data_IF_826861228926
#
_entry.id   IF_826861228926
#
_cell.length_a   1.000
_cell.length_b   1.000
_cell.length_c   1.000
_cell.angle_alpha   90.00
_cell.angle_beta   90.00
_cell.angle_gamma   90.00
#
_symmetry.space_group_name_H-M   'P 1'
#
loop_
_entity.id
_entity.type
_entity.pdbx_description
1 polymer ?
#
# COMPACT_ATOMS: atom_id res chain seq x y z
N UNK A 1 11.56 6.84 10.53
CA UNK A 1 12.37 7.31 9.14
C UNK A 1 13.01 8.19 8.65
N UNK A 2 12.13 9.45 9.26
CA UNK A 2 12.82 11.10 8.79
C UNK A 2 14.19 11.59 9.44
N UNK A 3 14.31 10.98 11.02
CA UNK A 3 15.58 11.17 11.43
C UNK A 3 16.55 10.20 10.89
N UNK A 4 16.62 9.16 10.02
CA UNK A 4 18.04 8.69 9.51
C UNK A 4 18.17 9.23 8.59
N UNK A 5 17.73 10.21 7.95
CA UNK A 5 17.92 10.89 6.44
C UNK A 5 18.48 11.94 6.60
N UNK A 6 17.87 12.73 7.91
CA UNK A 6 18.62 13.95 8.47
C UNK A 6 19.81 13.60 8.82
N UNK A 7 19.86 12.01 9.84
CA UNK A 7 21.40 11.87 10.50
C UNK A 7 22.49 11.75 9.12
N UNK A 8 21.86 10.66 8.35
CA UNK A 8 22.73 10.47 7.29
C UNK A 8 22.85 11.13 5.78
N UNK A 9 22.10 12.05 5.77
CA UNK A 9 22.04 13.11 4.82
C UNK A 9 21.85 12.80 3.66
N UNK A 10 20.71 11.79 3.37
CA UNK A 10 20.08 11.37 2.37
C UNK A 10 19.45 11.92 1.97
N UNK A 11 19.40 12.24 0.53
CA UNK A 11 18.83 13.08 -0.52
C UNK A 11 17.63 12.50 -1.30
N UNK A 12 18.00 11.30 -1.69
CA UNK A 12 17.43 9.98 -2.63
C UNK A 12 16.93 9.27 -2.11
N UNK A 13 15.44 9.09 -1.98
CA UNK A 13 14.55 7.96 -1.52
C UNK A 13 14.11 7.02 -2.68
N UNK A 14 14.50 5.90 -2.97
CA UNK A 14 13.76 5.08 -4.23
C UNK A 14 12.58 3.86 -3.49
N UNK A 15 12.06 4.10 -4.35
CA UNK A 15 10.77 2.96 -3.38
C UNK A 15 9.74 2.16 -4.94
N UNK A 16 9.71 0.90 -4.36
CA UNK A 16 9.35 -0.13 -5.45
C UNK A 16 7.40 0.45 -5.77
N UNK A 17 7.08 1.60 -5.23
CA UNK A 17 5.65 1.57 -5.91
C UNK A 17 5.82 2.07 -7.43
N UNK A 18 4.90 1.73 -8.25
CA UNK A 18 4.16 1.72 -9.36
C UNK A 18 3.30 2.50 -10.58
N UNK A 19 3.18 3.39 -11.19
CA UNK A 19 2.07 3.59 -11.87
C UNK A 19 1.10 2.05 -12.26
N UNK A 20 1.67 1.22 -13.13
CA UNK A 20 0.98 0.06 -13.39
C UNK A 20 0.26 -0.75 -12.56
N UNK A 21 0.54 -0.66 -11.49
CA UNK A 21 -0.08 -1.75 -10.23
C UNK A 21 -1.16 -0.32 -9.42
N UNK A 22 -0.55 0.45 -9.24
CA UNK A 22 -0.53 1.24 -7.92
C UNK A 22 -1.76 2.78 -8.62
N UNK A 23 -1.93 3.04 -10.05
CA UNK A 23 -2.85 4.34 -10.29
C UNK A 23 -3.89 4.42 -10.14
N UNK A 24 -4.44 3.38 -9.60
CA UNK A 24 -5.77 3.48 -8.72
C UNK A 24 -5.71 3.45 -7.10
N UNK A 25 -6.02 4.22 -6.18
CA UNK A 25 -6.25 4.49 -5.03
C UNK A 25 -7.25 4.42 -3.88
N UNK A 26 -7.71 3.38 -3.33
CA UNK A 26 -8.85 3.45 -2.05
C UNK A 26 -9.38 4.37 -1.84
N UNK A 27 -10.34 4.76 -1.85
CA UNK A 27 -11.46 6.12 -2.14
C UNK A 27 -11.31 6.24 -0.58
N UNK A 28 -11.45 7.39 -0.18
CA UNK A 28 -11.56 8.36 1.10
C UNK A 28 -12.45 7.88 2.59
N UNK A 29 -13.46 7.11 1.80
CA UNK A 29 -14.16 7.04 2.08
C UNK A 29 -14.32 5.56 2.99
N UNK A 30 -13.62 4.58 2.03
CA UNK A 30 -12.74 3.53 3.04
C UNK A 30 -11.65 3.05 3.93
N UNK A 31 -10.68 4.49 3.48
CA UNK A 31 -9.47 4.53 4.50
C UNK A 31 -9.07 6.17 4.49
N UNK A 32 -8.52 6.72 5.35
CA UNK A 32 -8.33 7.86 5.87
C UNK A 32 -6.60 8.25 5.12
N UNK A 33 -6.29 9.27 4.72
CA UNK A 33 -5.22 9.92 4.65
C UNK A 33 -4.86 9.12 5.82
N UNK A 34 -3.20 8.75 5.23
CA UNK A 34 -2.25 8.27 6.24
C UNK A 34 -1.19 9.11 6.72
N UNK A 35 -0.89 10.06 5.97
CA UNK A 35 -0.40 11.30 7.11
C UNK A 35 -1.23 12.18 7.89
N UNK A 36 -2.51 11.83 8.32
CA UNK A 36 -3.36 12.82 8.93
C UNK A 36 -3.20 12.92 10.63
N UNK A 37 -2.20 13.29 10.93
CA UNK A 37 -2.15 14.05 12.14
C UNK A 37 -3.16 14.10 13.04
N UNK A 38 -4.45 14.32 12.68
CA UNK A 38 -5.18 14.89 13.38
C UNK A 38 -6.32 13.41 13.94
N UNK A 39 -6.63 13.18 12.96
CA UNK A 39 -6.86 11.80 13.21
C UNK A 39 -6.14 10.53 14.30
N UNK A 40 -4.95 10.71 13.64
CA UNK A 40 -3.75 10.23 14.56
C UNK A 40 -3.88 10.76 15.86
N UNK A 41 -3.85 11.70 16.39
CA UNK A 41 -3.87 12.72 17.49
C UNK A 41 -5.87 12.25 18.17
N UNK A 42 -6.06 11.69 17.67
CA UNK A 42 -7.90 11.94 18.22
C UNK A 42 -8.06 10.58 18.56
N UNK A 43 -7.32 9.65 18.02
CA UNK A 43 -7.11 8.06 18.36
C UNK A 43 -6.58 7.60 19.63
N UNK A 44 -6.06 8.59 19.65
CA UNK A 44 -4.86 8.36 20.24
C UNK A 44 -4.81 8.78 21.89
N UNK A 45 -5.79 9.96 22.29
CA UNK A 45 -6.49 10.84 22.90
C UNK A 45 -7.72 10.18 23.36
N UNK A 46 -8.55 8.91 22.66
CA UNK A 46 -9.74 8.56 22.79
C UNK A 46 -9.23 6.86 23.50
N UNK A 47 -7.82 6.13 23.30
CA UNK A 47 -7.47 4.63 23.30
C UNK A 47 -6.63 4.60 23.23
N UNK A 48 -5.95 5.60 23.50
CA UNK A 48 -3.85 5.40 23.51
C UNK A 48 -3.83 5.30 25.26
N UNK A 49 -2.83 4.73 25.71
CA UNK A 49 -2.30 4.86 27.36
C UNK A 49 -0.68 5.25 27.08
N UNK A 50 -0.31 5.87 27.88
CA UNK A 50 1.06 6.11 28.37
C UNK A 50 1.45 7.55 27.14
N UNK A 51 2.44 7.65 26.70
CA UNK A 51 2.97 8.57 26.32
C UNK A 51 3.68 8.64 25.17
N UNK A 52 3.19 9.39 23.98
CA UNK A 52 3.56 9.23 22.07
C UNK A 52 5.21 9.82 21.65
N UNK A 53 5.73 10.08 23.48
CA UNK A 53 7.17 10.55 23.05
C UNK A 53 8.30 9.96 21.77
N UNK A 54 7.67 9.05 21.75
CA UNK A 54 8.84 8.20 20.93
C UNK A 54 8.04 7.75 19.36
N UNK A 55 7.32 7.94 19.10
CA UNK A 55 5.90 8.01 18.34
C UNK A 55 6.83 9.13 17.38
N UNK A 56 7.26 8.42 15.79
CA UNK A 56 7.56 10.17 15.27
C UNK A 56 5.76 10.44 14.31
N UNK A 57 5.69 11.48 14.78
CA UNK A 57 4.02 12.29 14.22
C UNK A 57 4.50 13.02 13.16
N UNK A 58 3.95 12.86 11.82
CA UNK A 58 4.55 14.13 10.86
C UNK A 58 3.25 14.42 10.36
N UNK A 59 3.03 15.16 9.54
CA UNK A 59 1.44 15.86 8.85
C UNK A 59 1.96 15.96 7.20
N UNK A 60 0.69 16.11 7.10
CA UNK A 60 1.05 16.61 5.51
C UNK A 60 1.89 17.34 4.49
N UNK A 61 1.71 18.99 5.31
CA UNK A 61 2.73 19.74 4.98
C UNK A 61 4.12 19.64 5.17
N UNK A 62 4.05 18.64 5.90
CA UNK A 62 5.66 17.91 6.27
C UNK A 62 6.01 17.16 5.27
N UNK A 63 5.54 16.13 4.94
CA UNK A 63 5.85 15.14 3.66
C UNK A 63 5.86 16.09 2.75
N UNK A 64 5.16 16.66 2.40
CA UNK A 64 4.39 17.23 0.53
C UNK A 64 5.10 18.62 0.38
N UNK A 65 5.59 19.39 1.20
CA UNK A 65 6.41 20.82 1.61
C UNK A 65 7.77 20.46 2.37
N UNK A 66 7.92 20.26 3.17
CA UNK A 66 9.19 20.70 3.91
C UNK A 66 9.91 20.05 3.90
N UNK A 67 9.70 18.38 3.43
CA UNK A 67 10.79 17.76 3.00
C UNK A 67 11.41 17.47 1.66
N UNK A 68 10.30 17.49 0.56
CA UNK A 68 10.95 17.82 -0.54
C UNK A 68 11.79 19.51 -1.16
N UNK A 69 11.22 20.71 -0.30
CA UNK A 69 11.73 22.25 -0.58
C UNK A 69 12.50 22.46 0.26
N UNK A 70 12.37 22.21 1.84
CA UNK A 70 13.57 22.63 2.52
C UNK A 70 14.33 21.50 2.96
N UNK A 71 14.31 20.65 2.93
CA UNK A 71 15.05 19.09 2.93
C UNK A 71 15.97 18.93 1.81
N UNK A 72 15.25 18.98 0.67
CA UNK A 72 15.77 18.69 -0.92
C UNK A 72 15.70 17.46 -0.87
N UNK A 73 14.63 16.43 -0.11
CA UNK A 73 15.02 14.96 -0.16
C UNK A 73 13.64 14.57 -1.21
N UNK A 74 14.06 14.08 -2.26
CA UNK A 74 13.25 13.32 -3.54
C UNK A 74 13.05 12.19 -3.16
N UNK A 75 11.80 11.58 -3.66
CA UNK A 75 11.48 10.17 -3.72
C UNK A 75 11.42 9.79 -5.18
N UNK A 76 11.76 8.56 -5.90
CA UNK A 76 11.72 7.85 -7.17
C UNK A 76 11.08 6.99 -7.08
N UNK A 77 10.43 6.58 -7.96
CA UNK A 77 9.78 5.35 -8.36
C UNK A 77 10.46 4.51 -9.79
N UNK A 78 11.31 4.19 -9.67
CA UNK A 78 11.73 3.90 -10.85
C UNK A 78 11.16 3.06 -11.69
N UNK A 79 10.08 2.17 -11.15
CA UNK A 79 9.32 1.02 -11.94
C UNK A 79 8.35 2.09 -12.66
N UNK A 80 8.43 3.39 -12.58
CA UNK A 80 7.60 4.56 -13.39
C UNK A 80 8.14 4.68 -14.98
N UNK A 81 9.59 4.85 -14.81
CA UNK A 81 10.04 4.95 -15.79
C UNK A 81 10.51 3.86 -17.28
N UNK A 82 10.64 2.81 -17.10
CA UNK A 82 10.49 1.51 -17.62
C UNK A 82 9.55 0.78 -17.42
N UNK A 83 9.40 -0.37 -18.84
CA UNK A 83 7.88 -1.11 -19.21
C UNK A 83 8.00 -1.65 -18.23
N UNK A 84 6.70 -1.69 -16.83
CA UNK A 84 6.80 -2.93 -15.95
C UNK A 84 5.34 -3.70 -16.19
N UNK A 85 6.10 -5.18 -16.03
CA UNK A 85 4.56 -5.81 -16.48
C UNK A 85 4.82 -7.22 -15.04
N UNK A 86 3.44 -6.74 -14.12
CA UNK A 86 3.19 -7.02 -12.75
C UNK A 86 4.17 -8.87 -13.06
N UNK A 87 3.09 -9.44 -13.99
CA UNK A 87 3.56 -11.00 -14.27
C UNK A 87 4.83 -11.45 -14.34
N UNK A 88 5.60 -10.90 -15.08
CA UNK A 88 6.62 -10.94 -15.41
C UNK A 88 8.05 -10.52 -14.67
N UNK A 89 7.58 -9.37 -13.82
CA UNK A 89 8.13 -9.22 -12.86
C UNK A 89 8.34 -10.35 -11.51
N UNK A 90 7.41 -10.89 -11.73
CA UNK A 90 6.79 -12.26 -10.44
C UNK A 90 7.62 -13.89 -11.17
N UNK A 91 7.35 -13.60 -12.32
CA UNK A 91 8.25 -14.88 -12.92
C UNK A 91 9.90 -14.54 -12.74
N UNK A 92 10.47 -13.32 -13.24
CA UNK A 92 11.29 -13.24 -12.96
C UNK A 92 12.10 -13.36 -11.27
N UNK A 93 11.34 -12.78 -10.83
CA UNK A 93 11.51 -12.86 -9.16
C UNK A 93 11.44 -14.26 -8.66
N UNK A 94 10.62 -15.33 -9.30
CA UNK A 94 10.25 -16.88 -9.34
C UNK A 94 11.42 -17.73 -9.36
N UNK A 95 12.24 -17.55 -10.69
CA UNK A 95 13.36 -17.92 -11.62
C UNK A 95 14.63 -17.69 -10.86
N UNK A 96 14.74 -16.06 -10.60
CA UNK A 96 16.18 -15.86 -10.15
C UNK A 96 16.44 -15.75 -8.88
N UNK A 97 15.47 -15.47 -7.91
CA UNK A 97 15.70 -15.25 -6.21
C UNK A 97 15.30 -16.33 -5.69
N UNK A 98 13.71 -17.46 -6.22
CA UNK A 98 13.15 -18.18 -5.41
C UNK A 98 11.65 -17.57 -4.77
N UNK A 99 11.49 -16.94 -5.17
CA UNK A 99 10.49 -16.09 -4.43
C UNK A 99 9.37 -16.88 -4.82
N UNK A 100 8.73 -16.60 -3.15
CA UNK A 100 7.74 -17.58 -2.98
C UNK A 100 5.73 -16.57 -3.44
N UNK A 101 5.48 -17.28 -4.66
CA UNK A 101 4.26 -16.29 -4.76
C UNK A 101 3.16 -16.63 -4.01
N UNK A 102 2.41 -15.57 -3.22
CA UNK A 102 1.42 -15.86 -2.70
C UNK A 102 -0.19 -14.86 -3.23
N UNK A 103 -1.02 -15.50 -3.06
CA UNK A 103 -2.49 -15.82 -3.65
C UNK A 103 -3.17 -14.29 -4.07
N UNK A 104 -2.63 -13.53 -3.04
CA UNK A 104 -2.82 -11.91 -3.04
C UNK A 104 -2.11 -11.30 -2.42
N UNK A 105 -1.92 -9.59 -3.06
CA UNK A 105 -1.03 -8.88 -2.69
C UNK A 105 -1.39 -8.68 -1.18
N UNK A 106 -0.65 -8.76 -0.29
CA UNK A 106 -0.15 -8.31 1.14
C UNK A 106 -0.47 -9.39 2.37
N UNK A 107 -0.93 -10.59 1.33
CA UNK A 107 -1.00 -11.91 2.28
C UNK A 107 0.01 -12.77 2.84
N UNK A 108 0.78 -12.19 2.55
CA UNK A 108 2.48 -13.04 3.41
C UNK A 108 2.09 -12.86 5.00
N UNK A 109 1.57 -11.45 5.05
CA UNK A 109 0.92 -11.66 6.86
C UNK A 109 -0.39 -11.80 6.94
N UNK A 110 -0.69 -13.32 8.10
CA UNK A 110 -1.60 -13.04 8.19
C UNK A 110 -3.00 -12.50 8.94
N UNK A 111 -2.25 -11.14 9.61
CA UNK A 111 -3.24 -10.09 10.17
C UNK A 111 -3.72 -9.00 8.73
N UNK A 112 -3.13 -8.88 8.12
CA UNK A 112 -3.52 -8.52 6.88
C UNK A 112 -4.37 -9.35 5.88
N UNK A 113 -4.01 -10.42 5.71
CA UNK A 113 -5.05 -11.27 5.49
C UNK A 113 -6.31 -11.65 5.69
N UNK A 114 -6.47 -11.80 6.78
CA UNK A 114 -7.52 -11.58 7.59
C UNK A 114 -8.25 -10.28 7.61
N UNK A 115 -8.15 -9.44 7.83
CA UNK A 115 -8.50 -7.80 7.66
C UNK A 115 -8.99 -7.75 6.52
N UNK A 116 -7.95 -7.24 5.11
CA UNK A 116 -8.70 -7.46 3.88
C UNK A 116 -9.13 -8.68 2.95
N UNK A 117 -8.81 -9.61 3.60
CA UNK A 117 -9.37 -10.33 2.64
C UNK A 117 -11.32 -11.06 3.30
N UNK A 118 -11.15 -10.94 4.26
CA UNK A 118 -12.06 -11.19 5.31
C UNK A 118 -13.13 -9.93 5.90
N UNK A 119 -11.90 -9.36 7.01
CA UNK A 119 -13.19 -8.37 7.79
C UNK A 119 -13.48 -6.94 7.14
N UNK A 120 -12.65 -6.39 6.09
CA UNK A 120 -13.36 -5.32 5.66
C UNK A 120 -14.64 -5.72 4.69
N UNK A 121 -14.55 -6.46 3.91
CA UNK A 121 -15.67 -6.94 2.71
C UNK A 121 -16.85 -7.13 3.97
N UNK A 122 -16.56 -8.26 5.11
CA UNK A 122 -17.64 -8.28 5.92
C UNK A 122 -18.68 -7.84 6.75
N UNK A 123 -17.08 -6.54 6.92
CA UNK A 123 -18.12 -5.40 8.07
C UNK A 123 -18.55 -4.27 7.07
N UNK A 124 -17.61 -3.58 6.51
CA UNK A 124 -17.69 -2.87 5.32
C UNK A 124 -18.56 -2.75 3.86
N UNK A 125 -18.44 -4.24 3.45
CA UNK A 125 -18.27 -4.10 1.89
C UNK A 125 -17.39 -3.72 1.34
N UNK A 126 -16.05 -3.64 1.87
CA UNK A 126 -14.67 -2.68 0.88
C UNK A 126 -14.04 -4.18 0.91
N UNK A 127 -14.00 -3.97 -0.89
CA UNK A 127 -13.18 -4.63 -1.08
C UNK A 127 -12.15 -4.48 -1.86
N UNK A 128 -10.91 -4.62 -1.26
CA UNK A 128 -9.28 -3.63 -1.74
C UNK A 128 -9.07 -4.65 -3.06
N UNK A 129 -9.55 -5.61 -3.57
CA UNK A 129 -9.26 -6.33 -4.80
C UNK A 129 -9.51 -5.64 -5.90
N UNK A 130 -10.67 -4.69 -5.67
CA UNK A 130 -11.24 -3.83 -6.80
C UNK A 130 -10.54 -2.40 -7.35
N UNK A 131 -9.90 -1.98 -6.28
CA UNK A 131 -8.78 -0.92 -6.44
C UNK A 131 -7.68 -1.95 -7.23
N UNK A 132 -7.10 -2.64 -6.77
CA UNK A 132 -6.34 -3.60 -7.21
C UNK A 132 -6.25 -3.89 -8.52
N UNK A 133 -7.09 -4.27 -8.99
CA UNK A 133 -8.19 -4.60 -10.57
C UNK A 133 -8.09 -3.71 -11.47
N UNK A 134 -8.55 -2.62 -10.97
CA UNK A 134 -8.69 -1.51 -11.59
C UNK A 134 -7.42 -1.06 -11.98
N UNK A 135 -6.53 -0.87 -11.24
CA UNK A 135 -5.44 -0.49 -11.41
C UNK A 135 -4.86 -1.04 -12.55
N UNK A 136 -4.72 -2.63 -12.62
CA UNK A 136 -4.53 -3.10 -13.96
C UNK A 136 -5.40 -3.47 -15.44
N UNK A 137 -6.16 -2.84 -14.48
CA UNK A 137 -7.01 -2.75 -16.25
C UNK A 137 -6.69 -1.63 -16.80
N UNK A 138 -6.97 -0.81 -16.12
CA UNK A 138 -5.94 0.90 -16.81
C UNK A 138 -4.85 0.67 -17.29
N UNK A 139 -4.22 0.04 -16.71
CA UNK A 139 -2.36 -0.65 -17.63
C UNK A 139 -2.34 -1.83 -18.58
N UNK A 140 -3.66 -2.36 -19.00
CA UNK A 140 -3.72 -3.19 -19.57
C UNK A 140 -2.73 -4.26 -19.39
N UNK A 141 -2.68 -4.77 -18.23
CA UNK A 141 -2.52 -5.94 -17.97
C UNK A 141 -3.50 -7.15 -16.99
N UNK A 142 -4.48 -6.75 -17.23
CA UNK A 142 -5.88 -7.48 -16.81
C UNK A 142 -7.35 -7.16 -17.43
N UNK A 143 -8.14 -8.08 -18.02
CA UNK A 143 -9.06 -7.53 -18.59
C UNK A 143 -9.92 -7.85 -17.83
N UNK A 144 -11.22 -6.92 -17.99
CA UNK A 144 -12.64 -6.70 -16.90
C UNK A 144 -13.06 -7.96 -16.69
N UNK A 145 -13.09 -8.60 -17.46
CA UNK A 145 -14.01 -10.07 -17.36
C UNK A 145 -13.31 -10.61 -16.61
N UNK A 146 -12.13 -11.02 -16.68
CA UNK A 146 -10.58 -11.59 -15.74
C UNK A 146 -11.37 -11.20 -13.97
N UNK A 147 -11.23 -10.11 -14.05
CA UNK A 147 -11.23 -9.38 -12.48
C UNK A 147 -12.48 -9.36 -12.16
N UNK A 148 -13.56 -9.65 -12.95
CA UNK A 148 -14.85 -9.99 -12.74
C UNK A 148 -14.85 -11.27 -12.24
N UNK A 149 -14.54 -12.06 -13.16
CA UNK A 149 -13.96 -13.90 -12.50
C UNK A 149 -13.54 -13.51 -12.00
N UNK A 150 -12.62 -13.41 -11.12
CA UNK A 150 -11.96 -13.38 -9.87
C UNK A 150 -12.31 -12.62 -8.55
N UNK A 151 -13.01 -11.26 -8.67
CA UNK A 151 -13.79 -11.25 -7.66
C UNK A 151 -15.15 -11.92 -7.51
N UNK A 152 -15.58 -13.14 -8.09
CA UNK A 152 -16.21 -13.77 -7.28
C UNK A 152 -15.90 -14.95 -6.52
N UNK A 153 -14.81 -15.19 -6.86
CA UNK A 153 -14.21 -16.08 -5.61
C UNK A 153 -13.91 -15.34 -4.65
N UNK A 154 -14.22 -16.08 -3.45
CA UNK A 154 -13.45 -15.67 -2.21
C UNK A 154 -12.48 -15.54 -1.36
N UNK A 155 -11.93 -14.23 -1.12
CA UNK A 155 -10.68 -14.17 -0.79
C UNK A 155 -10.18 -14.85 0.40
N UNK A 156 -11.19 -15.63 1.51
CA UNK A 156 -10.98 -15.80 2.63
C UNK A 156 -12.02 -17.01 2.51
N UNK A 157 -12.13 -18.33 3.56
CA UNK A 157 -12.73 -19.48 2.89
C UNK A 157 -13.02 -19.68 4.13
N UNK A 158 -14.50 -19.78 4.93
CA UNK A 158 -15.04 -20.62 6.41
C UNK A 158 -14.01 -21.51 6.90
N UNK A 159 -13.39 -22.38 6.30
CA UNK A 159 -12.03 -22.89 6.94
C UNK A 159 -10.87 -22.45 7.18
N UNK A 160 -10.64 -21.22 6.77
CA UNK A 160 -9.90 -20.33 7.22
C UNK A 160 -9.94 -19.14 8.13
N UNK A 161 -10.94 -19.03 9.27
CA UNK A 161 -11.48 -18.41 10.00
C UNK A 161 -11.10 -19.24 11.20
#
# INVERSE_FOLDING_TARGET
>A
MVSLYTKYKIKTILTGGNYSTECVRNPLEWMYYQSDSIQLNDIYKKHGTGKLNDYPITNILWHKIWLPYFKGIKLYRPLDFIPYNKDEAMETLVEKFGYQKYPQKHFESRFTRFYEGFWLPQRFGYDTRKVQFSSLILTNQMTREEALEKLQNESYTEEQI
#
